data_IF_063739630342
#
_entry.id   IF_063739630342
#
_cell.length_a   1.000
_cell.length_b   1.000
_cell.length_c   1.000
_cell.angle_alpha   90.00
_cell.angle_beta   90.00
_cell.angle_gamma   90.00
#
_symmetry.space_group_name_H-M   'P 1'
#
loop_
_entity.id
_entity.type
_entity.pdbx_description
1 polymer ?
#
# COMPACT_ATOMS: atom_id res chain seq x y z
N UNK A 1 -34.97 -8.68 21.05
CA UNK A 1 -33.56 -8.51 21.03
C UNK A 1 -32.93 -7.68 22.11
N UNK A 2 -33.62 -7.10 23.35
CA UNK A 2 -33.32 -6.27 24.83
C UNK A 2 -33.18 -7.53 26.16
N UNK A 3 -33.40 -8.39 25.55
CA UNK A 3 -33.42 -9.73 27.18
C UNK A 3 -31.66 -10.22 26.96
N UNK A 4 -30.53 -10.28 26.41
CA UNK A 4 -29.44 -11.13 25.54
C UNK A 4 -28.34 -9.66 26.03
N UNK A 5 -28.65 -8.91 26.71
CA UNK A 5 -27.28 -7.81 26.80
C UNK A 5 -26.27 -8.26 25.31
N UNK A 6 -26.74 -8.64 24.54
CA UNK A 6 -25.74 -8.71 23.21
C UNK A 6 -25.09 -7.35 22.68
N UNK A 7 -24.47 -7.03 22.84
CA UNK A 7 -23.78 -6.01 22.29
C UNK A 7 -23.20 -6.21 20.63
N UNK A 8 -23.78 -5.27 19.62
CA UNK A 8 -23.17 -5.26 18.55
C UNK A 8 -21.74 -5.58 17.90
N UNK A 9 -21.36 -7.10 17.49
CA UNK A 9 -19.83 -7.27 18.02
C UNK A 9 -19.70 -6.77 16.24
N UNK A 10 -18.49 -5.83 16.09
CA UNK A 10 -17.95 -5.30 14.57
C UNK A 10 -16.77 -6.62 14.84
N UNK A 11 -17.67 -7.47 13.80
CA UNK A 11 -15.94 -8.41 13.11
C UNK A 11 -15.24 -7.81 12.47
N UNK A 12 -13.93 -7.33 13.19
CA UNK A 12 -12.25 -7.02 13.09
C UNK A 12 -11.75 -8.18 12.42
N UNK A 13 -11.84 -7.88 10.50
CA UNK A 13 -10.67 -8.91 10.46
C UNK A 13 -9.64 -8.95 10.92
N UNK A 14 -8.69 -9.26 11.84
CA UNK A 14 -7.84 -9.32 12.15
C UNK A 14 -6.79 -10.47 11.69
N UNK A 15 -5.45 -10.22 10.96
CA UNK A 15 -4.81 -11.50 10.52
C UNK A 15 -4.17 -12.21 11.95
N UNK A 16 -4.72 -13.27 12.19
CA UNK A 16 -4.24 -14.24 13.07
C UNK A 16 -3.04 -14.94 13.09
N UNK A 17 -1.85 -14.19 13.65
CA UNK A 17 -0.55 -14.42 13.65
C UNK A 17 -0.68 -15.69 14.17
N UNK A 18 -0.08 -16.98 13.42
CA UNK A 18 0.69 -17.70 13.29
C UNK A 18 2.02 -18.22 13.72
N UNK A 19 2.60 -19.49 14.50
CA UNK A 19 3.39 -19.39 14.84
C UNK A 19 4.79 -19.52 13.64
N UNK A 20 3.99 -19.95 12.36
CA UNK A 20 4.83 -19.99 11.39
C UNK A 20 5.04 -18.72 10.63
N UNK A 21 4.51 -17.47 11.50
CA UNK A 21 4.93 -16.21 10.94
C UNK A 21 6.07 -15.36 11.87
N UNK A 22 6.68 -16.04 12.26
CA UNK A 22 8.39 -15.99 13.12
C UNK A 22 9.36 -15.88 12.59
N UNK A 23 9.24 -16.06 10.96
CA UNK A 23 10.35 -15.66 9.73
C UNK A 23 10.73 -14.55 9.86
N UNK A 24 9.69 -13.03 9.70
CA UNK A 24 10.39 -12.05 9.92
C UNK A 24 11.57 -11.43 10.63
N UNK A 25 11.93 -11.90 12.27
CA UNK A 25 13.13 -12.03 12.83
C UNK A 25 14.47 -11.38 12.23
N UNK A 26 14.33 -12.31 10.95
CA UNK A 26 15.94 -12.35 10.10
C UNK A 26 15.65 -11.17 9.06
N UNK A 27 14.80 -10.36 8.50
CA UNK A 27 14.92 -9.26 8.00
C UNK A 27 14.79 -7.79 8.99
N UNK A 28 13.97 -8.39 10.23
CA UNK A 28 14.48 -7.17 11.29
C UNK A 28 15.79 -6.98 11.75
N UNK A 29 16.38 -8.19 11.93
CA UNK A 29 17.92 -7.79 12.33
C UNK A 29 18.51 -7.49 11.32
N UNK A 30 17.94 -7.97 10.16
CA UNK A 30 19.20 -7.51 8.73
C UNK A 30 18.76 -5.82 8.40
N UNK A 31 18.02 -5.11 8.38
CA UNK A 31 17.11 -4.10 9.12
C UNK A 31 17.92 -3.44 9.55
N UNK A 32 17.89 -4.23 11.34
CA UNK A 32 18.59 -2.79 12.16
C UNK A 32 20.21 -2.91 11.84
N UNK A 33 21.24 -4.01 11.28
CA UNK A 33 22.30 -4.09 10.77
C UNK A 33 22.93 -2.64 10.07
N UNK A 34 21.78 -2.48 8.88
CA UNK A 34 21.64 -1.54 7.88
C UNK A 34 21.53 -0.41 8.71
N UNK A 35 20.74 -0.05 9.35
CA UNK A 35 20.44 1.24 10.29
C UNK A 35 21.58 1.44 11.19
N UNK A 36 22.35 0.95 11.68
CA UNK A 36 23.32 0.63 12.18
C UNK A 36 24.63 1.03 11.51
N UNK A 37 24.47 0.41 10.72
CA UNK A 37 26.13 0.77 9.62
C UNK A 37 25.92 2.67 8.88
N UNK A 38 24.61 3.09 8.95
CA UNK A 38 24.37 3.67 8.02
C UNK A 38 22.57 4.58 8.90
N UNK A 39 22.95 5.42 9.79
CA UNK A 39 21.49 5.44 10.30
C UNK A 39 20.69 6.31 9.40
N UNK A 40 20.97 6.81 7.78
CA UNK A 40 19.76 7.46 7.25
C UNK A 40 19.71 6.18 6.06
N UNK A 41 19.73 4.96 6.13
CA UNK A 41 19.79 3.83 5.42
C UNK A 41 18.08 4.23 5.23
N UNK A 42 17.16 3.92 5.89
CA UNK A 42 15.72 4.47 6.05
C UNK A 42 15.15 5.15 4.93
N UNK A 43 16.04 6.24 5.20
CA UNK A 43 15.96 7.18 3.86
C UNK A 43 15.21 7.36 2.20
N UNK A 44 16.84 5.71 2.31
CA UNK A 44 16.81 5.23 0.53
C UNK A 44 15.43 4.12 0.60
N UNK A 45 15.00 4.32 1.28
CA UNK A 45 14.34 2.80 0.57
C UNK A 45 12.74 3.27 -0.04
N UNK A 46 12.69 3.39 -0.99
CA UNK A 46 11.17 3.24 -1.51
C UNK A 46 10.07 2.10 -1.10
N UNK A 47 9.72 2.56 -0.14
CA UNK A 47 8.39 1.69 0.15
C UNK A 47 6.86 1.51 -0.99
N UNK A 48 6.61 1.06 -0.98
CA UNK A 48 5.61 0.72 -1.95
C UNK A 48 4.45 0.15 -1.79
N UNK A 49 2.94 0.51 -1.52
CA UNK A 49 1.92 -0.37 -2.09
C UNK A 49 0.76 0.07 -2.97
N UNK A 50 0.18 -1.10 -2.95
CA UNK A 50 -0.79 -0.98 -4.32
C UNK A 50 -2.58 -0.81 -2.95
N UNK A 51 -3.24 0.05 -3.22
CA UNK A 51 -5.17 -0.11 -3.02
C UNK A 51 -5.62 0.16 -4.17
N UNK A 52 -6.41 -0.49 -3.70
CA UNK A 52 -7.89 -0.65 -4.58
C UNK A 52 -8.60 -0.05 -4.20
N UNK A 53 -9.20 0.93 -4.93
CA UNK A 53 -10.47 1.70 -4.19
C UNK A 53 -11.89 0.94 -5.03
N UNK A 54 -12.89 0.72 -4.23
CA UNK A 54 -14.15 0.52 -5.15
C UNK A 54 -15.29 1.40 -4.20
N UNK A 55 -16.19 1.27 -5.51
CA UNK A 55 -17.94 2.33 -5.00
C UNK A 55 -18.05 2.03 -3.55
N UNK A 56 -17.80 0.40 -3.10
CA UNK A 56 -18.73 0.00 -1.70
C UNK A 56 -17.77 0.11 -0.45
N UNK A 57 -16.43 0.40 -0.93
CA UNK A 57 -15.14 1.03 0.36
C UNK A 57 -15.15 2.68 -0.16
N UNK A 58 -15.20 3.21 -0.88
CA UNK A 58 -15.15 4.96 -0.58
C UNK A 58 -16.68 5.19 -0.01
N UNK A 59 -17.84 5.07 -0.19
CA UNK A 59 -18.96 5.14 0.65
C UNK A 59 -18.92 4.38 2.02
N UNK A 60 -18.60 5.69 2.39
CA UNK A 60 -18.65 5.32 3.85
C UNK A 60 -20.30 4.62 4.55
N UNK A 61 -20.20 3.43 5.24
CA UNK A 61 -21.18 3.11 5.93
C UNK A 61 -22.17 3.75 6.99
N UNK A 62 -22.01 5.50 6.89
CA UNK A 62 -22.66 6.55 7.53
C UNK A 62 -23.07 7.32 6.52
N UNK A 63 -22.93 7.30 5.20
CA UNK A 63 -23.20 8.75 4.31
C UNK A 63 -24.16 8.29 3.22
N UNK A 64 -24.73 7.48 3.61
CA UNK A 64 -26.09 6.82 2.38
C UNK A 64 -27.16 7.82 2.26
N UNK A 65 -27.18 8.67 1.55
CA UNK A 65 -28.51 9.56 0.61
C UNK A 65 -28.51 9.02 -0.38
N UNK A 66 -29.55 8.41 -0.69
CA UNK A 66 -30.13 8.13 -2.44
C UNK A 66 -30.26 9.14 -2.99
N UNK A 67 -30.22 9.63 -4.33
CA UNK A 67 -31.05 8.63 -5.47
C UNK A 67 -30.23 9.31 -6.50
N UNK A 68 -29.98 7.86 -7.42
CA UNK A 68 -30.14 7.84 -8.87
C UNK A 68 -29.67 6.62 -9.29
N UNK A 69 -30.20 5.95 -10.51
CA UNK A 69 -30.17 4.67 -11.32
C UNK A 69 -28.16 4.89 -11.80
N UNK A 70 -27.41 4.15 -11.30
CA UNK A 70 -26.45 3.65 -12.05
C UNK A 70 -25.67 2.76 -11.15
N UNK A 71 -25.82 1.39 -12.19
CA UNK A 71 -25.24 -0.09 -12.04
C UNK A 71 -24.11 0.10 -12.39
N UNK A 72 -23.08 1.26 -12.25
CA UNK A 72 -21.85 1.17 -12.33
C UNK A 72 -21.10 0.50 -11.34
N UNK A 73 -20.51 -0.41 -11.61
CA UNK A 73 -19.48 -0.86 -10.51
C UNK A 73 -17.94 -0.37 -11.35
N UNK A 74 -17.58 0.42 -10.05
CA UNK A 74 -16.15 0.93 -10.61
C UNK A 74 -15.15 0.57 -9.73
N UNK A 75 -13.79 -0.34 -10.08
CA UNK A 75 -12.74 -0.43 -8.89
C UNK A 75 -11.76 0.36 -9.52
N UNK A 76 -10.68 1.38 -8.82
CA UNK A 76 -9.64 1.88 -9.43
C UNK A 76 -8.45 1.47 -8.51
N UNK A 77 -7.40 0.13 -9.16
CA UNK A 77 -6.05 0.42 -8.65
C UNK A 77 -5.08 1.43 -8.62
N UNK A 78 -4.86 1.86 -7.44
CA UNK A 78 -3.81 3.15 -7.10
C UNK A 78 -2.73 2.44 -7.05
N UNK A 79 -1.62 3.03 -7.10
CA UNK A 79 0.23 2.29 -6.40
C UNK A 79 0.06 3.92 -6.05
N UNK A 80 1.30 3.85 -4.88
CA UNK A 80 1.50 4.62 -3.87
C UNK A 80 3.22 4.33 -3.69
N UNK A 81 4.35 5.22 -3.34
CA UNK A 81 5.42 5.41 -2.61
C UNK A 81 5.83 6.52 -2.19
N UNK A 82 6.60 5.51 -1.05
CA UNK A 82 7.39 6.79 -0.28
C UNK A 82 8.73 6.62 -0.07
N UNK A 83 9.40 7.68 -0.15
CA UNK A 83 11.20 7.33 -0.08
C UNK A 83 11.66 8.38 0.65
N UNK A 84 11.98 8.58 2.03
CA UNK A 84 12.32 8.96 3.11
C UNK A 84 10.95 10.26 3.40
N UNK A 85 10.74 11.43 3.21
CA UNK A 85 9.62 11.97 3.34
C UNK A 85 9.26 12.43 2.13
N UNK A 86 9.46 11.77 0.84
CA UNK A 86 8.66 12.19 -0.16
C UNK A 86 7.97 11.08 -0.81
N UNK A 87 6.39 11.95 -1.15
CA UNK A 87 5.44 10.96 -1.51
C UNK A 87 5.87 10.50 -2.95
N UNK A 88 5.67 8.97 -4.12
CA UNK A 88 5.62 9.60 -5.32
C UNK A 88 4.82 8.76 -5.36
N UNK A 89 4.43 9.08 -7.00
CA UNK A 89 2.78 8.75 -7.52
C UNK A 89 1.45 9.76 -7.05
N UNK A 90 0.02 9.54 -6.39
CA UNK A 90 -0.57 8.39 -7.16
C UNK A 90 -0.35 7.71 -8.27
N UNK A 91 -0.10 6.85 -8.52
CA UNK A 91 0.00 6.23 -10.42
C UNK A 91 -1.76 5.59 -10.44
N UNK A 92 -2.34 5.78 -11.49
CA UNK A 92 -3.15 4.84 -11.64
C UNK A 92 -3.00 3.58 -12.43
N UNK A 93 -3.32 2.10 -11.86
CA UNK A 93 -2.55 1.14 -12.45
C UNK A 93 -4.05 0.35 -13.22
N UNK A 94 -4.07 -0.12 -14.27
CA UNK A 94 -4.60 -0.97 -15.01
C UNK A 94 -5.72 -1.59 -14.00
N UNK A 95 -7.65 -1.78 -14.87
CA UNK A 95 -8.40 -2.10 -14.14
C UNK A 95 -7.82 -4.18 -13.82
N UNK A 96 -6.98 -4.11 -14.24
CA UNK A 96 -6.69 -5.39 -14.10
C UNK A 96 -5.51 -5.74 -14.13
N UNK A 97 -5.04 -5.97 -12.76
CA UNK A 97 -3.48 -5.91 -12.73
C UNK A 97 -2.77 -7.14 -12.58
N UNK A 98 -2.08 -7.68 -13.84
CA UNK A 98 -1.15 -8.57 -14.20
C UNK A 98 0.31 -8.21 -13.69
N UNK A 99 1.01 -9.19 -13.48
CA UNK A 99 2.08 -9.75 -13.37
C UNK A 99 3.12 -8.77 -14.52
N UNK A 100 2.80 -8.90 -16.18
CA UNK A 100 3.22 -8.05 -17.16
C UNK A 100 3.03 -6.28 -17.08
N UNK A 101 1.40 -6.13 -16.60
CA UNK A 101 1.19 -5.13 -16.13
C UNK A 101 2.39 -4.39 -15.60
N UNK A 102 2.10 -4.38 -14.40
CA UNK A 102 3.12 -4.19 -13.40
C UNK A 102 4.34 -3.91 -13.51
N UNK A 103 5.33 -5.21 -14.28
CA UNK A 103 6.49 -5.28 -14.78
C UNK A 103 6.42 -4.05 -15.46
N UNK A 104 5.58 -3.55 -16.62
CA UNK A 104 5.68 -2.40 -17.40
C UNK A 104 5.70 -1.11 -16.61
N UNK A 105 4.91 -1.44 -15.64
CA UNK A 105 4.96 0.15 -14.61
C UNK A 105 6.19 0.22 -14.20
N UNK A 106 6.77 -0.56 -13.84
CA UNK A 106 8.74 -0.45 -13.06
C UNK A 106 9.40 -0.02 -13.64
N UNK A 107 8.65 -0.75 -14.99
CA UNK A 107 10.26 -0.25 -16.11
C UNK A 107 9.88 0.98 -16.41
N UNK A 108 8.63 1.42 -16.91
CA UNK A 108 8.87 2.51 -17.88
C UNK A 108 7.91 3.41 -17.50
N UNK A 109 7.36 3.58 -16.05
CA UNK A 109 6.57 4.77 -15.61
C UNK A 109 7.24 5.11 -14.09
N UNK A 110 7.70 4.03 -13.48
CA UNK A 110 7.56 4.62 -11.99
C UNK A 110 9.38 5.22 -12.29
N UNK A 111 10.34 5.64 -12.93
CA UNK A 111 11.76 6.18 -13.66
C UNK A 111 11.13 7.77 -13.31
N UNK A 112 9.62 7.76 -14.09
CA UNK A 112 9.27 9.16 -14.83
C UNK A 112 9.12 9.57 -13.30
N UNK A 113 8.36 8.87 -12.65
CA UNK A 113 7.88 9.10 -10.81
C UNK A 113 8.74 9.74 -10.25
N UNK A 114 10.24 9.04 -10.02
CA UNK A 114 11.09 9.00 -9.27
C UNK A 114 11.56 10.63 -10.11
N UNK A 115 11.69 10.81 -10.76
CA UNK A 115 12.49 12.17 -11.47
C UNK A 115 13.21 13.27 -9.93
N UNK A 116 12.06 13.57 -10.19
CA UNK A 116 11.75 14.99 -8.86
C UNK A 116 12.91 14.10 -7.71
N UNK A 117 13.21 12.42 -7.24
CA UNK A 117 13.86 12.58 -6.55
C UNK A 117 15.16 12.74 -6.27
N UNK A 118 15.95 13.47 -5.68
CA UNK A 118 17.15 13.45 -6.02
C UNK A 118 18.24 12.11 -6.23
N UNK A 119 19.27 12.61 -7.06
CA UNK A 119 20.10 11.43 -7.81
C UNK A 119 20.87 10.98 -7.01
N UNK A 120 21.30 11.69 -5.56
CA UNK A 120 22.10 10.31 -4.47
C UNK A 120 21.41 9.93 -3.92
N UNK A 121 19.80 9.79 -3.72
CA UNK A 121 19.04 8.78 -3.42
C UNK A 121 18.46 7.75 -4.33
N UNK A 122 18.31 8.24 -5.04
CA UNK A 122 18.13 7.19 -6.68
C UNK A 122 18.83 6.33 -7.11
N UNK A 123 20.20 6.78 -6.83
CA UNK A 123 21.46 5.94 -7.02
C UNK A 123 21.53 4.53 -5.83
N UNK A 124 20.91 4.60 -5.00
CA UNK A 124 21.08 4.15 -3.55
C UNK A 124 19.55 3.24 -3.40
N UNK A 125 19.23 3.64 -4.36
CA UNK A 125 17.47 3.31 -4.12
C UNK A 125 17.65 1.60 -3.46
N UNK A 126 16.84 1.53 -2.52
CA UNK A 126 16.14 0.27 -2.15
C UNK A 126 14.23 0.00 -2.31
N UNK A 127 14.39 -0.60 -3.28
CA UNK A 127 12.98 -1.03 -3.86
C UNK A 127 12.44 -2.23 -2.57
N UNK A 128 11.29 -1.64 -2.09
CA UNK A 128 10.50 -2.82 -1.05
C UNK A 128 8.99 -2.51 -1.58
N UNK A 129 8.94 -4.16 -1.67
CA UNK A 129 7.40 -4.81 -2.21
C UNK A 129 7.41 -5.78 -1.74
#
# INVERSE_FOLDING_TARGET
LKENLLHPYHIQRVQSLSPNDFPPRRFCRWFQRKITDNPLFHATILMTDECCFTRDGILNYHNTHYWMNSQYRFSVNIWAGIVGTQLIGPYVLPRRLTGEAYLNFLQFNLPELLEEVPLNIRQNLWFMH
#
